data_IF_206580121484
#
_entry.id   IF_206580121484
#
_cell.length_a   1.000
_cell.length_b   1.000
_cell.length_c   1.000
_cell.angle_alpha   90.00
_cell.angle_beta   90.00
_cell.angle_gamma   90.00
#
_symmetry.space_group_name_H-M   'P 1'
#
loop_
_entity.id
_entity.type
_entity.pdbx_description
1 polymer ?
#
# COMPACT_ATOMS: atom_id res chain seq x y z
N UNK A 1 13.96 8.62 -22.71
CA UNK A 1 13.96 8.32 -22.21
C UNK A 1 13.33 7.77 -21.32
N UNK A 2 12.95 7.93 -21.25
CA UNK A 2 13.00 7.79 -20.84
C UNK A 2 13.19 7.77 -20.16
N UNK A 3 12.59 7.37 -19.78
CA UNK A 3 12.36 6.76 -19.32
C UNK A 3 11.80 6.42 -18.42
N UNK A 4 12.31 6.74 -18.52
CA UNK A 4 12.42 6.81 -17.77
C UNK A 4 11.81 6.19 -16.65
N UNK A 5 11.74 6.01 -16.68
CA UNK A 5 11.29 5.73 -15.92
C UNK A 5 10.77 5.23 -14.89
N UNK A 6 10.23 6.15 -14.85
CA UNK A 6 9.92 6.15 -13.24
C UNK A 6 9.16 5.20 -12.83
N UNK A 7 9.66 4.24 -12.42
CA UNK A 7 8.76 3.18 -11.67
C UNK A 7 8.29 3.52 -10.77
N UNK A 8 6.65 3.32 -10.98
CA UNK A 8 5.77 3.19 -10.30
C UNK A 8 5.92 2.30 -9.33
N UNK A 9 6.46 3.02 -7.59
CA UNK A 9 6.67 1.81 -7.02
C UNK A 9 5.56 1.10 -6.67
N UNK A 10 4.50 1.01 -6.47
CA UNK A 10 3.04 0.28 -6.59
C UNK A 10 3.83 -1.02 -7.19
N UNK A 11 4.39 -1.17 -8.42
CA UNK A 11 4.01 -1.92 -9.34
C UNK A 11 4.84 -3.50 -8.70
N UNK A 12 5.84 -2.99 -7.93
CA UNK A 12 6.60 -3.99 -6.70
C UNK A 12 5.64 -4.64 -6.11
N UNK A 13 4.26 -4.16 -5.97
CA UNK A 13 3.65 -5.01 -4.68
C UNK A 13 2.91 -6.16 -5.55
N UNK A 14 2.67 -7.60 -4.50
CA UNK A 14 2.19 -8.70 -5.09
C UNK A 14 0.18 -8.20 -4.80
N UNK A 15 -0.65 -8.85 -5.57
CA UNK A 15 -1.86 -8.98 -5.56
C UNK A 15 -2.46 -8.42 -4.37
N UNK A 16 -2.19 -8.86 -3.26
CA UNK A 16 -2.78 -9.27 -2.05
C UNK A 16 -2.01 -7.91 -1.38
N UNK A 17 -0.92 -7.53 -1.75
CA UNK A 17 -0.29 -6.61 -0.74
C UNK A 17 -1.25 -5.19 -1.52
N UNK A 18 -1.77 -5.06 -2.55
CA UNK A 18 -1.70 -3.94 -3.28
C UNK A 18 -3.42 -3.95 -2.69
N UNK A 19 -4.15 -4.62 -2.64
CA UNK A 19 -5.49 -5.28 -1.77
C UNK A 19 -5.72 -4.16 -0.65
N UNK A 20 -4.46 -4.68 0.26
CA UNK A 20 -4.24 -4.10 1.58
C UNK A 20 -4.09 -2.89 1.32
N UNK A 21 -2.92 -2.25 0.33
CA UNK A 21 -2.73 -0.90 0.39
C UNK A 21 -3.99 0.46 -0.19
N UNK A 22 -4.84 -0.65 -1.04
CA UNK A 22 -6.01 -0.06 -1.53
C UNK A 22 -6.91 0.16 -0.30
N UNK A 23 -7.05 -0.87 0.43
CA UNK A 23 -8.11 -0.75 1.54
C UNK A 23 -7.33 0.55 2.60
N UNK A 24 -6.34 0.39 2.91
CA UNK A 24 -5.36 1.54 3.52
C UNK A 24 -5.50 2.86 3.48
N UNK A 25 -5.54 3.06 1.74
CA UNK A 25 -5.57 4.07 1.26
C UNK A 25 -7.10 4.99 1.28
N UNK A 26 -7.96 3.78 1.28
CA UNK A 26 -9.45 4.42 2.28
C UNK A 26 -10.09 4.63 3.48
N UNK A 27 -8.66 4.56 4.15
CA UNK A 27 -9.06 4.59 5.53
C UNK A 27 -9.30 3.60 6.86
N UNK A 28 -9.21 2.39 5.66
CA UNK A 28 -9.77 1.43 6.79
C UNK A 28 -8.81 0.83 7.38
N UNK A 29 -8.73 0.71 9.05
CA UNK A 29 -8.25 0.05 9.57
C UNK A 29 -7.99 -1.43 9.80
N UNK A 30 -6.90 -1.45 10.50
CA UNK A 30 -6.53 -3.46 10.16
C UNK A 30 -7.95 -4.19 10.45
N UNK A 31 -8.63 -4.12 11.87
CA UNK A 31 -9.55 -4.41 11.79
C UNK A 31 -10.61 -4.73 11.06
N UNK A 32 -10.89 -3.41 9.90
CA UNK A 32 -11.41 -3.80 8.70
C UNK A 32 -11.17 -4.64 7.69
N UNK A 33 -9.80 -4.18 7.65
CA UNK A 33 -9.25 -5.05 6.56
C UNK A 33 -9.45 -6.57 6.89
N UNK A 34 -9.35 -6.95 8.09
CA UNK A 34 -8.72 -8.37 8.81
C UNK A 34 -10.15 -8.67 7.78
N UNK A 35 -11.61 -8.21 8.56
CA UNK A 35 -12.73 -8.90 7.83
C UNK A 35 -13.02 -9.38 6.53
N UNK A 36 -12.35 -7.96 5.97
CA UNK A 36 -12.80 -8.07 4.44
C UNK A 36 -12.00 -8.97 3.35
N UNK A 37 -10.52 -9.21 4.04
CA UNK A 37 -10.02 -9.93 2.79
C UNK A 37 -9.75 -11.44 4.06
N UNK A 38 -10.21 -11.88 5.16
CA UNK A 38 -10.28 -13.10 5.85
C UNK A 38 -8.95 -13.51 6.65
N UNK A 39 -7.87 -12.17 6.51
CA UNK A 39 -6.78 -12.17 7.29
C UNK A 39 -6.54 -12.29 8.87
N UNK A 40 -5.59 -12.68 9.33
CA UNK A 40 -5.47 -11.99 10.87
C UNK A 40 -4.83 -10.58 10.70
N UNK A 41 -5.20 -10.21 12.29
CA UNK A 41 -4.51 -9.07 12.23
C UNK A 41 -2.72 -8.68 12.13
N UNK A 42 -2.57 -9.57 12.55
CA UNK A 42 -0.72 -9.42 12.18
C UNK A 42 -0.03 -9.99 10.91
N UNK A 43 -1.11 -10.52 10.40
CA UNK A 43 -0.52 -11.14 8.88
C UNK A 43 -0.54 -9.38 7.57
N UNK A 44 -1.74 -9.07 8.75
CA UNK A 44 -2.29 -7.28 7.88
C UNK A 44 -0.95 -6.39 7.66
N UNK A 45 -0.02 -6.96 9.71
CA UNK A 45 0.42 -5.88 10.14
C UNK A 45 1.99 -5.96 9.26
N UNK A 46 2.24 -7.39 9.15
CA UNK A 46 3.20 -8.06 7.85
C UNK A 46 3.27 -7.32 6.01
N UNK A 47 2.34 -7.10 5.98
CA UNK A 47 1.91 -6.51 4.91
C UNK A 47 1.82 -5.09 4.37
N UNK A 48 1.40 -4.39 5.86
CA UNK A 48 1.85 -2.96 6.07
C UNK A 48 3.36 -2.86 5.42
N UNK A 49 4.21 -3.43 6.70
CA UNK A 49 5.66 -3.52 6.74
C UNK A 49 5.97 -3.40 5.36
N UNK A 50 5.49 -4.72 4.65
CA UNK A 50 6.37 -4.51 3.10
C UNK A 50 5.83 -4.13 2.30
N UNK A 51 4.71 -3.40 2.41
CA UNK A 51 4.48 -2.05 1.42
C UNK A 51 4.89 -1.16 1.86
N UNK A 52 5.30 -0.30 3.36
CA UNK A 52 6.24 0.64 3.36
C UNK A 52 7.67 0.92 3.02
N UNK A 53 8.32 -0.66 2.88
CA UNK A 53 9.50 -0.79 2.71
C UNK A 53 10.04 -0.85 0.81
N UNK A 54 8.93 -1.69 0.43
CA UNK A 54 8.71 -1.91 -1.03
C UNK A 54 8.57 -0.72 -1.77
N UNK A 55 7.58 0.52 -1.05
CA UNK A 55 7.47 1.84 -1.90
C UNK A 55 8.05 3.10 -1.24
N UNK A 56 9.50 2.45 -0.68
CA UNK A 56 10.18 3.41 0.12
C UNK A 56 9.81 4.51 1.19
N UNK A 57 9.06 4.36 1.77
CA UNK A 57 8.47 5.29 2.44
C UNK A 57 8.28 4.77 4.27
N UNK A 58 8.25 5.55 5.18
CA UNK A 58 8.42 5.12 6.63
C UNK A 58 7.42 5.38 7.45
N UNK A 59 5.87 5.71 7.27
CA UNK A 59 5.02 5.49 7.39
C UNK A 59 4.16 5.68 6.24
N UNK A 60 2.57 5.82 7.38
CA UNK A 60 1.22 6.31 6.39
C UNK A 60 1.12 7.26 5.72
N UNK A 61 1.44 7.99 6.64
CA UNK A 61 1.49 9.76 6.03
C UNK A 61 2.03 9.63 4.67
N UNK A 62 3.43 9.48 4.62
CA UNK A 62 3.93 9.27 3.38
C UNK A 62 4.03 8.40 2.34
N UNK A 63 3.27 7.12 2.93
CA UNK A 63 2.37 6.25 1.73
C UNK A 63 1.38 6.89 1.00
N UNK A 64 0.41 7.95 1.95
CA UNK A 64 -0.48 8.84 1.46
C UNK A 64 0.15 9.54 0.18
N UNK A 65 0.88 10.54 0.25
CA UNK A 65 1.49 11.04 -0.44
C UNK A 65 1.97 10.73 -1.45
N UNK A 66 2.64 9.48 -1.84
CA UNK A 66 3.42 8.90 -2.37
C UNK A 66 2.18 8.36 -3.07
N UNK A 67 0.60 8.10 -2.54
CA UNK A 67 -0.48 7.23 -3.67
C UNK A 67 -0.70 8.60 -4.24
N UNK A 68 -1.00 10.05 -4.06
CA UNK A 68 -1.63 10.77 -4.41
C UNK A 68 -0.41 11.13 -5.48
N UNK A 69 0.38 11.58 -5.18
CA UNK A 69 1.89 11.95 -6.71
C UNK A 69 1.33 10.79 -7.68
N UNK A 70 1.15 9.47 -7.82
CA UNK A 70 1.08 8.15 -8.90
C UNK A 70 -0.77 8.47 -9.01
N UNK A 71 -1.27 9.31 -8.28
CA UNK A 71 -2.81 9.09 -8.48
C UNK A 71 -4.00 8.32 -8.26
N UNK A 72 -3.31 7.20 -7.29
CA UNK A 72 -4.05 6.18 -6.75
C UNK A 72 -4.89 6.54 -5.77
N UNK A 73 -5.14 7.91 -5.24
CA UNK A 73 -6.23 8.54 -4.21
C UNK A 73 -6.35 9.66 -5.45
N UNK A 74 -7.71 9.54 -5.17
CA UNK A 74 -8.40 11.06 -5.84
C UNK A 74 -8.45 12.12 -4.80
#
# INVERSE_FOLDING_TARGET
MENIIIANPFKVLSKREREVLDLILKGAQVKDISAQLALKSNTISTFKKSILAKTGVSNNIELFKLAQEHKLVK
#
